data_IF_902571772839
#
_entry.id   IF_902571772839
#
_cell.length_a   1.000
_cell.length_b   1.000
_cell.length_c   1.000
_cell.angle_alpha   90.00
_cell.angle_beta   90.00
_cell.angle_gamma   90.00
#
_symmetry.space_group_name_H-M   'P 1'
#
loop_
_entity.id
_entity.type
_entity.pdbx_description
1 polymer ?
#
# COMPACT_ATOMS: atom_id res chain seq x y z
N UNK A 1 -29.02 -23.97 -17.75
CA UNK A 1 -28.27 -24.25 -16.48
C UNK A 1 -27.68 -23.12 -16.13
N UNK A 2 -28.42 -21.63 -15.66
CA UNK A 2 -27.52 -20.88 -15.46
C UNK A 2 -27.67 -20.63 -13.45
N UNK A 3 -29.10 -20.61 -13.47
CA UNK A 3 -29.35 -20.54 -11.87
C UNK A 3 -28.10 -21.60 -10.70
N UNK A 4 -27.91 -22.35 -11.38
CA UNK A 4 -26.92 -23.17 -9.91
C UNK A 4 -25.56 -22.76 -10.16
N UNK A 5 -25.22 -22.20 -11.46
CA UNK A 5 -23.80 -21.71 -11.33
C UNK A 5 -23.47 -20.11 -10.74
N UNK A 6 -24.90 -19.83 -11.00
CA UNK A 6 -24.82 -18.25 -10.46
C UNK A 6 -25.00 -18.48 -8.69
N UNK A 7 -25.76 -19.41 -8.16
CA UNK A 7 -25.72 -20.03 -6.84
C UNK A 7 -24.17 -20.07 -6.47
N UNK A 8 -23.75 -21.50 -7.14
CA UNK A 8 -22.52 -21.43 -6.65
C UNK A 8 -21.24 -20.05 -6.51
N UNK A 9 -21.45 -19.99 -7.38
CA UNK A 9 -20.47 -18.35 -7.43
C UNK A 9 -20.70 -17.12 -6.47
N UNK A 10 -22.07 -17.02 -5.92
CA UNK A 10 -22.49 -15.94 -4.73
C UNK A 10 -21.86 -17.02 -3.32
N UNK A 11 -22.33 -17.95 -3.26
CA UNK A 11 -21.18 -19.00 -2.18
C UNK A 11 -20.05 -18.69 -2.24
N UNK A 12 -19.19 -19.02 -3.45
CA UNK A 12 -17.83 -18.72 -3.34
C UNK A 12 -17.37 -17.19 -2.90
N UNK A 13 -17.90 -16.31 -3.33
CA UNK A 13 -18.24 -15.14 -3.17
C UNK A 13 -17.94 -14.35 -1.61
N UNK A 14 -19.03 -15.15 -0.80
CA UNK A 14 -19.46 -14.99 0.39
C UNK A 14 -18.14 -15.63 0.93
N UNK A 15 -17.95 -16.62 0.95
CA UNK A 15 -16.71 -17.58 1.77
C UNK A 15 -15.64 -16.57 1.49
N UNK A 16 -14.70 -16.11 0.17
CA UNK A 16 -14.30 -15.58 -0.26
C UNK A 16 -14.06 -13.95 0.71
N UNK A 17 -15.26 -13.57 0.69
CA UNK A 17 -15.42 -11.96 1.66
C UNK A 17 -14.67 -12.30 3.27
N UNK A 18 -14.87 -13.52 3.91
CA UNK A 18 -15.23 -13.75 5.27
C UNK A 18 -13.81 -13.93 5.22
N UNK A 19 -13.01 -14.38 4.87
CA UNK A 19 -11.92 -14.57 4.75
C UNK A 19 -10.53 -13.77 4.82
N UNK A 20 -11.03 -12.95 3.92
CA UNK A 20 -10.17 -11.45 3.42
C UNK A 20 -11.04 -10.67 4.77
N UNK A 21 -11.99 -10.38 5.38
CA UNK A 21 -12.98 -10.40 6.83
C UNK A 21 -11.69 -11.02 7.93
N UNK A 22 -11.90 -12.38 8.21
CA UNK A 22 -10.57 -12.66 8.98
C UNK A 22 -9.21 -12.35 8.99
N UNK A 23 -8.73 -12.15 8.16
CA UNK A 23 -7.33 -11.69 7.59
C UNK A 23 -7.22 -10.54 8.01
N UNK A 24 -8.02 -9.42 7.62
CA UNK A 24 -8.21 -8.20 7.87
C UNK A 24 -8.45 -7.53 9.48
N UNK A 25 -8.91 -8.71 10.32
CA UNK A 25 -8.93 -8.62 11.50
C UNK A 25 -8.29 -8.92 12.36
N UNK A 26 -7.23 -9.84 12.21
CA UNK A 26 -5.87 -10.65 12.69
C UNK A 26 -4.59 -9.51 11.51
N UNK A 27 -4.74 -8.48 11.02
CA UNK A 27 -3.73 -7.77 10.36
C UNK A 27 -3.19 -8.36 9.71
N UNK A 28 -3.44 -9.54 8.99
CA UNK A 28 -2.41 -9.94 8.17
C UNK A 28 -2.80 -9.14 6.73
N UNK A 29 -1.77 -9.88 5.82
CA UNK A 29 -1.78 -9.57 4.34
C UNK A 29 -2.87 -9.48 4.06
N UNK A 30 -3.46 -8.63 3.22
CA UNK A 30 -4.38 -8.64 2.35
C UNK A 30 -4.23 -9.47 0.66
N UNK A 31 -3.01 -9.56 0.67
CA UNK A 31 -2.52 -9.46 -0.90
C UNK A 31 -2.66 -7.95 -1.68
N UNK A 32 -2.18 -8.02 -3.07
CA UNK A 32 -2.67 -6.81 -4.11
C UNK A 32 -1.05 -6.41 -4.03
N UNK A 33 -0.65 -5.37 -4.96
CA UNK A 33 0.43 -4.38 -4.76
C UNK A 33 1.15 -4.59 -3.77
N UNK A 34 2.25 -4.80 -3.23
CA UNK A 34 2.78 -4.71 -2.17
C UNK A 34 3.85 -2.94 -2.40
N UNK A 35 4.10 -2.75 -0.80
CA UNK A 35 4.23 -1.26 -0.66
C UNK A 35 6.01 -1.20 -1.19
N UNK A 36 6.28 -1.01 -2.32
CA UNK A 36 7.22 -0.28 -2.76
C UNK A 36 8.34 0.14 -1.70
N UNK A 37 7.52 1.37 -1.86
CA UNK A 37 8.22 3.15 -1.41
C UNK A 37 7.67 2.91 0.23
N UNK A 38 8.29 2.66 0.94
CA UNK A 38 8.53 2.48 2.91
C UNK A 38 8.03 4.12 3.05
N UNK A 39 7.37 4.45 4.45
CA UNK A 39 6.94 5.74 4.73
C UNK A 39 8.47 6.19 5.60
N UNK A 40 9.57 6.03 5.80
CA UNK A 40 10.57 6.38 6.10
C UNK A 40 11.17 6.77 4.90
N UNK A 41 11.02 6.44 3.81
CA UNK A 41 11.68 7.14 2.80
C UNK A 41 11.26 8.68 2.12
N UNK A 42 9.42 8.47 2.66
CA UNK A 42 8.29 9.95 2.54
C UNK A 42 9.68 10.99 3.37
N UNK A 43 9.53 10.46 5.22
CA UNK A 43 10.06 11.34 5.62
C UNK A 43 11.39 11.67 5.38
N UNK A 44 12.26 11.01 5.09
CA UNK A 44 13.60 11.53 4.09
C UNK A 44 13.58 12.14 2.96
N UNK A 45 12.45 12.18 2.33
CA UNK A 45 12.72 13.24 1.03
C UNK A 45 12.16 14.34 1.29
N UNK A 46 11.29 14.53 2.77
CA UNK A 46 10.60 15.84 2.70
C UNK A 46 11.87 16.64 3.76
N UNK A 47 12.49 15.82 4.47
CA UNK A 47 13.52 17.03 5.11
C UNK A 47 14.86 16.80 4.39
N UNK A 48 15.18 16.05 3.02
CA UNK A 48 15.83 16.59 2.18
C UNK A 48 15.56 18.28 1.31
N UNK A 49 13.65 17.76 1.01
CA UNK A 49 13.13 19.16 0.19
C UNK A 49 13.45 20.78 1.09
N UNK A 50 12.87 20.52 2.23
CA UNK A 50 13.07 21.80 3.69
C UNK A 50 14.47 21.76 3.45
N UNK A 51 15.63 21.26 3.27
CA UNK A 51 16.94 21.38 2.83
C UNK A 51 17.00 22.05 1.88
N UNK A 52 15.99 22.49 1.10
CA UNK A 52 16.42 23.36 -0.29
C UNK A 52 16.89 22.13 -1.50
N UNK A 53 16.79 21.22 -1.29
CA UNK A 53 16.78 19.85 -2.49
C UNK A 53 15.79 19.82 -3.59
N UNK A 54 16.47 19.54 -4.87
CA UNK A 54 15.47 19.86 -5.70
C UNK A 54 14.26 18.77 -5.71
N UNK A 55 13.34 18.78 -5.58
CA UNK A 55 11.98 17.60 -5.40
C UNK A 55 12.45 16.64 -6.59
N UNK A 56 12.57 17.09 -8.02
CA UNK A 56 13.29 15.68 -9.10
C UNK A 56 14.30 14.88 -8.93
N UNK A 57 15.33 15.68 -8.59
CA UNK A 57 16.59 14.45 -7.99
C UNK A 57 16.05 14.05 -6.52
N UNK A 58 15.67 14.36 -5.57
CA UNK A 58 15.40 13.65 -4.10
C UNK A 58 14.24 12.36 -4.63
N UNK A 59 13.59 12.71 -5.21
CA UNK A 59 12.49 11.80 -5.94
C UNK A 59 13.17 10.62 -6.95
N UNK A 60 14.13 10.80 -7.59
CA UNK A 60 15.18 9.39 -9.14
C UNK A 60 15.99 9.03 -7.72
N UNK A 61 16.59 9.95 -6.78
CA UNK A 61 17.68 9.31 -6.27
C UNK A 61 17.14 8.05 -4.73
N UNK A 62 16.20 8.43 -4.73
CA UNK A 62 15.21 7.57 -3.64
C UNK A 62 13.92 6.72 -4.53
N UNK A 63 14.32 6.24 -5.69
CA UNK A 63 13.96 5.23 -7.11
C UNK A 63 12.22 5.48 -6.43
N UNK A 64 11.87 6.81 -6.62
CA UNK A 64 10.28 6.87 -6.43
C UNK A 64 9.67 8.24 -7.75
N UNK A 65 8.50 7.86 -7.93
CA UNK A 65 8.15 9.42 -8.95
C UNK A 65 8.55 10.85 -8.37
N UNK A 66 7.83 11.72 -8.76
CA UNK A 66 7.46 12.80 -8.53
C UNK A 66 5.69 12.72 -7.81
N UNK A 67 5.11 12.28 -8.67
CA UNK A 67 4.05 11.82 -8.68
C UNK A 67 3.39 10.92 -7.11
N UNK A 68 4.71 10.17 -7.47
CA UNK A 68 4.82 9.52 -5.85
C UNK A 68 5.13 10.25 -4.84
N UNK A 69 5.82 11.03 -4.49
CA UNK A 69 6.69 11.79 -3.28
C UNK A 69 4.98 12.58 -3.20
N UNK A 70 4.70 13.21 -4.01
CA UNK A 70 3.57 14.53 -3.62
C UNK A 70 2.31 13.59 -3.42
N UNK A 71 1.69 12.51 -3.78
CA UNK A 71 0.27 11.61 -3.12
C UNK A 71 0.73 11.42 -1.48
N UNK A 72 2.33 10.86 -1.47
CA UNK A 72 2.45 10.58 -0.30
C UNK A 72 2.74 11.68 0.76
N UNK A 73 3.36 12.70 0.28
CA UNK A 73 3.45 13.90 1.09
C UNK A 73 2.08 15.04 1.67
N UNK A 74 1.07 14.25 0.91
CA UNK A 74 -0.34 15.09 1.95
C UNK A 74 -0.59 13.81 2.28
N UNK A 75 -0.77 12.40 2.48
CA UNK A 75 -1.41 12.04 3.49
C UNK A 75 -0.45 11.85 5.02
N UNK A 76 -1.36 11.80 5.73
CA UNK A 76 -0.96 11.43 7.26
C UNK A 76 -0.29 9.93 7.14
N UNK A 77 1.01 10.16 7.13
CA UNK A 77 1.89 9.15 7.30
C UNK A 77 1.40 8.55 8.68
N UNK A 78 1.14 7.37 8.89
CA UNK A 78 0.44 6.17 9.85
C UNK A 78 2.10 6.05 10.17
N UNK A 79 1.95 6.30 12.02
CA UNK A 79 3.64 6.12 12.87
C UNK A 79 4.09 4.62 12.42
N UNK A 80 4.65 4.09 11.87
CA UNK A 80 5.35 3.37 11.37
C UNK A 80 4.48 1.66 11.79
N UNK A 81 4.58 1.80 10.64
CA UNK A 81 4.44 -0.24 10.43
C UNK A 81 5.91 -0.78 10.03
N UNK A 82 6.06 -1.09 10.91
CA UNK A 82 7.64 -2.25 10.39
C UNK A 82 7.56 -2.59 8.87
N UNK A 83 8.54 -2.13 7.43
CA UNK A 83 8.21 -2.72 6.38
C UNK A 83 8.24 -4.27 6.53
N UNK A 84 7.31 -5.11 6.44
CA UNK A 84 6.93 -6.37 6.48
C UNK A 84 6.72 -7.18 5.15
N UNK A 85 7.77 -7.32 4.45
CA UNK A 85 8.40 -7.69 3.17
C UNK A 85 8.78 -8.98 3.11
N UNK A 86 7.85 -10.09 4.02
CA UNK A 86 8.30 -11.74 4.17
C UNK A 86 7.80 -11.91 3.17
N UNK A 87 8.78 -12.69 2.31
CA UNK A 87 8.69 -13.74 1.28
C UNK A 87 7.81 -14.27 0.86
#
# INVERSE_FOLDING_TARGET
MAALDQMEHEIKREQVVDSIAKRRDAGKDLGGRPRIIADSQICSARQLIDGGEPVAQVARDLGMSRTTFYRRSRAPIPLAEPSGGTL
#
